data_IF_540033807869
#
_entry.id   IF_540033807869
#
_cell.length_a   1.000
_cell.length_b   1.000
_cell.length_c   1.000
_cell.angle_alpha   90.00
_cell.angle_beta   90.00
_cell.angle_gamma   90.00
#
_symmetry.space_group_name_H-M   'P 1'
#
loop_
_entity.id
_entity.type
_entity.pdbx_description
1 polymer ?
#
# COMPACT_ATOMS: atom_id res chain seq x y z
N UNK A 1 8.93 8.02 -2.18
CA UNK A 1 10.30 7.66 -1.42
C UNK A 1 9.90 6.75 -0.46
N UNK A 2 10.76 5.64 0.23
CA UNK A 2 9.94 5.05 0.82
C UNK A 2 10.24 5.65 2.25
N UNK A 3 9.33 5.38 3.14
CA UNK A 3 9.74 5.69 4.35
C UNK A 3 8.95 4.81 5.70
N UNK A 4 9.88 4.06 6.98
CA UNK A 4 10.15 3.86 7.69
C UNK A 4 8.59 4.01 8.25
N UNK A 5 8.11 2.88 8.71
CA UNK A 5 6.33 3.09 9.43
C UNK A 5 7.18 3.81 11.49
N UNK A 6 8.27 3.93 11.95
CA UNK A 6 8.39 4.05 12.79
C UNK A 6 8.82 5.43 13.10
N UNK A 7 8.60 6.25 11.51
CA UNK A 7 9.07 7.60 11.45
C UNK A 7 7.27 8.13 11.52
N UNK A 8 6.55 7.56 11.36
CA UNK A 8 5.24 8.34 11.26
C UNK A 8 5.02 8.39 12.60
N UNK A 9 3.51 9.26 12.92
CA UNK A 9 2.85 9.31 14.01
C UNK A 9 2.12 7.86 14.42
N UNK A 10 1.81 7.72 15.47
CA UNK A 10 1.02 6.26 15.51
C UNK A 10 -0.91 6.51 15.06
N UNK A 11 -1.12 7.40 15.18
CA UNK A 11 -2.26 8.17 14.98
C UNK A 11 -2.56 8.08 12.85
N UNK A 12 -1.31 9.11 12.22
CA UNK A 12 -1.11 8.73 11.00
C UNK A 12 -1.22 7.44 10.50
N UNK A 13 -0.07 6.65 10.79
CA UNK A 13 -0.06 5.06 10.65
C UNK A 13 -0.97 4.44 11.03
N UNK A 14 -2.21 4.63 11.99
CA UNK A 14 -3.57 3.78 11.80
C UNK A 14 -4.34 4.25 11.21
N UNK A 15 -4.51 5.50 10.96
CA UNK A 15 -5.53 6.53 9.20
C UNK A 15 -5.33 6.01 8.44
N UNK A 16 -3.33 5.70 7.84
CA UNK A 16 -3.08 4.95 6.60
C UNK A 16 -3.69 3.18 6.54
N UNK A 17 -3.55 2.93 7.66
CA UNK A 17 -4.01 1.21 7.80
C UNK A 17 -5.17 1.00 7.47
N UNK A 18 -6.34 2.04 8.01
CA UNK A 18 -7.91 1.82 8.10
C UNK A 18 -8.31 2.27 6.56
N UNK A 19 -7.61 3.28 5.51
CA UNK A 19 -7.51 3.38 4.34
C UNK A 19 -7.09 2.54 3.45
N UNK A 20 -6.17 1.75 3.87
CA UNK A 20 -5.53 0.65 2.87
C UNK A 20 -6.56 -0.52 3.22
N UNK A 21 -6.69 -0.94 4.31
CA UNK A 21 -7.85 -1.87 4.44
C UNK A 21 -9.34 -1.09 3.82
N UNK A 22 -9.70 -0.15 3.51
CA UNK A 22 -11.40 -0.13 3.45
C UNK A 22 -10.52 0.03 1.65
N UNK A 23 -9.97 0.43 0.69
CA UNK A 23 -8.99 0.45 -0.60
C UNK A 23 -9.36 -1.29 -1.20
N UNK A 24 -8.96 -2.63 -0.07
CA UNK A 24 -8.62 -3.02 -0.72
C UNK A 24 -9.83 -3.88 -0.48
N UNK A 25 -10.55 -3.98 0.10
CA UNK A 25 -11.73 -3.87 0.98
C UNK A 25 -13.10 -3.28 0.11
N UNK A 26 -13.06 -4.26 -1.35
CA UNK A 26 -14.11 -3.77 -2.20
C UNK A 26 -15.41 -4.46 -1.12
N UNK A 27 -16.58 -3.75 -1.16
CA UNK A 27 -18.10 -4.51 -0.59
C UNK A 27 -18.44 -6.16 -1.10
N UNK A 28 -17.86 -6.79 0.04
CA UNK A 28 -18.57 -7.75 -0.10
C UNK A 28 -19.13 -8.49 1.30
N UNK A 29 -20.35 -8.24 1.60
CA UNK A 29 -20.84 -8.23 2.43
C UNK A 29 -20.95 -9.36 3.27
N UNK A 30 -21.62 -9.15 4.56
CA UNK A 30 -21.87 -10.35 5.78
C UNK A 30 -20.97 -11.13 6.32
N UNK A 31 -19.44 -11.07 6.21
CA UNK A 31 -18.58 -11.66 7.02
C UNK A 31 -17.58 -10.07 7.25
N UNK A 32 -18.22 -10.13 8.36
CA UNK A 32 -17.48 -9.54 9.51
C UNK A 32 -15.97 -9.80 9.72
N UNK A 33 -15.17 -10.17 8.80
CA UNK A 33 -13.85 -9.86 8.98
C UNK A 33 -13.39 -8.55 9.90
N UNK A 34 -13.67 -8.52 10.75
CA UNK A 34 -13.10 -7.08 11.80
C UNK A 34 -11.74 -6.59 11.41
N UNK A 35 -12.65 -5.06 11.03
CA UNK A 35 -11.76 -4.24 10.20
C UNK A 35 -10.06 -4.19 10.95
N UNK A 36 -10.92 -4.31 12.86
CA UNK A 36 -9.46 -4.48 13.52
C UNK A 36 -8.21 -5.55 13.40
N UNK A 37 -8.66 -6.71 12.59
CA UNK A 37 -8.14 -7.65 12.52
C UNK A 37 -6.90 -7.62 11.18
N UNK A 38 -7.77 -6.67 10.41
CA UNK A 38 -7.04 -5.94 8.89
C UNK A 38 -6.01 -5.79 9.23
N UNK A 39 -6.28 -4.34 10.24
CA UNK A 39 -5.15 -3.52 10.73
C UNK A 39 -4.21 -4.09 11.33
N UNK A 40 -4.59 -5.35 12.40
CA UNK A 40 -3.17 -5.77 12.88
C UNK A 40 -2.48 -6.93 12.18
N UNK A 41 -3.22 -7.70 10.81
CA UNK A 41 -2.39 -8.07 9.69
C UNK A 41 -1.47 -7.11 8.66
N UNK A 42 -2.21 -5.86 8.49
CA UNK A 42 -1.04 -4.91 7.99
C UNK A 42 -0.05 -4.68 8.70
N UNK A 43 -0.22 -3.97 10.08
CA UNK A 43 0.71 -3.81 10.73
C UNK A 43 1.86 -4.98 11.46
N UNK A 44 1.61 -6.19 10.77
CA UNK A 44 2.46 -7.17 11.22
C UNK A 44 3.52 -7.03 9.34
N UNK A 45 2.74 -7.24 8.27
CA UNK A 45 3.02 -7.23 7.02
C UNK A 45 4.13 -5.75 7.15
N UNK A 46 3.90 -4.15 7.52
CA UNK A 46 4.71 -3.15 7.75
C UNK A 46 6.11 -4.13 8.75
N UNK A 47 5.88 -4.63 9.55
CA UNK A 47 7.02 -5.38 10.51
C UNK A 47 7.64 -5.88 10.06
N UNK A 48 7.31 -6.97 9.05
CA UNK A 48 7.94 -8.09 8.43
C UNK A 48 8.53 -7.03 7.34
N UNK A 49 7.97 -6.33 6.69
CA UNK A 49 8.68 -5.59 5.43
C UNK A 49 7.88 -5.90 3.96
N UNK A 50 6.68 -6.85 4.42
CA UNK A 50 5.54 -6.92 3.20
C UNK A 50 4.44 -6.35 2.96
N UNK A 51 5.09 -5.36 3.95
CA UNK A 51 3.92 -3.69 3.39
C UNK A 51 4.98 -2.79 3.54
N UNK A 52 5.06 -1.57 2.73
CA UNK A 52 6.02 -0.60 2.93
C UNK A 52 4.98 0.65 2.81
N UNK A 53 5.82 1.72 2.91
CA UNK A 53 5.33 3.02 3.44
C UNK A 53 5.88 3.94 2.20
N UNK A 54 4.89 4.70 1.15
CA UNK A 54 5.27 5.48 0.19
C UNK A 54 4.78 6.97 0.29
N UNK A 55 5.81 7.71 0.44
CA UNK A 55 5.27 8.94 0.78
C UNK A 55 5.77 9.28 -1.10
N UNK A 56 4.54 10.08 -1.44
CA UNK A 56 4.28 11.17 -2.69
C UNK A 56 4.49 12.57 -2.40
N UNK A 57 5.72 12.90 -2.65
CA UNK A 57 5.88 14.45 -2.69
C UNK A 57 5.19 15.46 -3.38
N UNK A 58 4.68 14.82 -4.60
CA UNK A 58 3.97 15.86 -5.50
C UNK A 58 2.31 15.67 -4.70
N UNK A 59 1.99 14.83 -4.08
CA UNK A 59 0.36 15.07 -3.17
C UNK A 59 0.72 15.50 -1.93
N UNK A 60 1.50 15.63 -1.35
CA UNK A 60 2.47 15.39 0.04
C UNK A 60 1.79 14.97 0.57
N UNK A 61 1.39 13.20 0.07
CA UNK A 61 0.33 12.34 1.20
C UNK A 61 1.12 10.75 0.62
N UNK A 62 1.37 10.24 2.22
CA UNK A 62 1.47 9.12 2.64
C UNK A 62 0.50 7.82 2.08
N UNK A 63 1.14 7.06 1.74
CA UNK A 63 0.42 5.86 1.58
C UNK A 63 0.99 4.41 1.52
N UNK A 64 0.51 3.01 2.37
CA UNK A 64 0.94 2.00 2.32
C UNK A 64 0.55 0.81 1.09
N UNK A 65 1.69 0.53 0.80
CA UNK A 65 1.41 -0.46 -0.63
C UNK A 65 2.40 -2.00 0.19
N UNK A 66 1.61 -2.61 -0.10
CA UNK A 66 2.12 -4.57 -0.32
C UNK A 66 3.15 -4.53 -0.93
N UNK A 67 4.31 -5.22 -0.63
CA UNK A 67 5.39 -6.14 -1.41
C UNK A 67 5.23 -6.01 -2.84
N UNK A 68 4.12 -6.84 -2.89
CA UNK A 68 3.33 -7.39 -4.35
C UNK A 68 3.25 -6.20 -5.58
N UNK A 69 2.49 -5.36 -4.40
CA UNK A 69 2.13 -4.13 -5.60
C UNK A 69 2.99 -2.79 -5.41
N UNK A 70 3.83 -2.73 -4.59
CA UNK A 70 5.16 -2.00 -4.66
C UNK A 70 6.32 -2.27 -6.29
N UNK A 71 6.41 -3.81 -6.27
CA UNK A 71 6.94 -4.58 -7.52
C UNK A 71 6.11 -4.46 -8.50
N UNK A 72 5.10 -4.60 -8.27
CA UNK A 72 4.40 -3.86 -9.85
C UNK A 72 4.37 -3.00 -10.48
N UNK A 73 4.33 -1.92 -9.32
CA UNK A 73 4.27 -0.42 -9.60
C UNK A 73 5.40 -0.46 -10.68
N UNK A 74 6.54 -0.33 -9.95
CA UNK A 74 7.79 -0.57 -10.57
C UNK A 74 7.99 -1.26 -11.71
N UNK A 75 7.19 -2.34 -11.87
CA UNK A 75 7.39 -2.94 -13.05
C UNK A 75 6.73 -1.93 -14.53
N UNK A 76 5.78 -1.67 -13.92
CA UNK A 76 5.09 -0.93 -15.17
C UNK A 76 5.64 0.62 -15.25
N UNK A 77 6.55 0.87 -14.95
CA UNK A 77 7.19 2.03 -15.29
C UNK A 77 8.18 1.94 -16.08
N UNK A 78 8.34 0.48 -16.58
CA UNK A 78 10.00 -0.05 -17.59
C UNK A 78 8.78 -0.52 -18.83
N UNK A 79 7.37 -0.60 -18.81
CA UNK A 79 6.80 -1.21 -19.98
C UNK A 79 6.84 0.07 -21.28
N UNK A 80 6.93 1.65 -21.26
CA UNK A 80 6.18 2.68 -21.81
C UNK A 80 7.41 2.79 -22.59
N UNK A 81 8.43 1.79 -22.61
CA UNK A 81 9.71 2.12 -23.47
C UNK A 81 9.76 1.09 -24.95
N UNK A 82 8.91 0.38 -25.23
CA UNK A 82 9.16 -0.51 -26.52
C UNK A 82 8.11 -0.22 -27.18
N UNK A 83 8.26 0.81 -28.36
CA UNK A 83 7.83 0.90 -29.65
C UNK A 83 8.19 -0.66 -30.12
N UNK A 84 7.29 -1.22 -30.48
CA UNK A 84 7.17 -2.35 -31.39
C UNK A 84 6.29 -2.06 -32.88
N UNK A 85 6.62 -1.26 -33.20
CA UNK A 85 6.49 -0.77 -34.62
C UNK A 85 6.62 -2.41 -35.51
N UNK A 86 5.38 -3.39 -35.87
CA UNK A 86 5.81 -4.91 -35.82
C UNK A 86 4.54 -5.20 -36.31
N UNK A 87 3.48 -4.82 -37.53
CA UNK A 87 2.89 -5.65 -38.33
C UNK A 87 2.20 -4.63 -39.64
#
# INVERSE_FOLDING_TARGET
>A
MLIPYQQLDPNTLNNLIEHYVHREGTDYGDAEVNTETKVEQVKAQLKSGEALIVFSELHESVNIVSKAQFNAMQSEEYTEGYDTDYA
#
